data_IF_774982504404
#
_entry.id   IF_774982504404
#
_cell.length_a   1.000
_cell.length_b   1.000
_cell.length_c   1.000
_cell.angle_alpha   90.00
_cell.angle_beta   90.00
_cell.angle_gamma   90.00
#
_symmetry.space_group_name_H-M   'P 1'
#
loop_
_entity.id
_entity.type
_entity.pdbx_description
1 polymer ?
#
# COMPACT_ATOMS: atom_id res chain seq x y z
N UNK A 1 13.06 3.88 -16.56
CA UNK A 1 12.29 2.65 -16.05
C UNK A 1 11.79 2.28 -17.53
N UNK A 2 11.75 0.93 -17.68
CA UNK A 2 10.99 0.63 -18.84
C UNK A 2 9.34 0.44 -17.88
N UNK A 3 8.44 1.45 -18.78
CA UNK A 3 7.03 1.32 -18.35
C UNK A 3 6.09 0.30 -18.55
N UNK A 4 6.59 -0.69 -17.88
CA UNK A 4 5.60 -1.26 -18.00
C UNK A 4 4.06 -1.13 -17.55
N UNK A 5 3.11 -1.28 -17.98
CA UNK A 5 1.62 -1.01 -17.23
C UNK A 5 1.35 -1.91 -15.59
N UNK A 6 0.61 -0.96 -15.05
CA UNK A 6 0.09 -1.46 -13.74
C UNK A 6 -0.90 -2.35 -13.91
N UNK A 7 -1.01 -3.05 -13.17
CA UNK A 7 -2.25 -4.50 -13.45
C UNK A 7 -3.10 -3.96 -12.66
N UNK A 8 -4.24 -3.30 -12.89
CA UNK A 8 -5.65 -3.30 -12.65
C UNK A 8 -5.97 -3.39 -11.46
N UNK A 9 -5.84 -5.02 -10.88
CA UNK A 9 -6.17 -5.56 -9.80
C UNK A 9 -4.85 -5.60 -9.06
N UNK A 10 -3.86 -4.59 -8.48
CA UNK A 10 -3.13 -4.76 -7.61
C UNK A 10 -2.92 -3.37 -7.12
N UNK A 11 -3.51 -3.37 -5.81
CA UNK A 11 -3.30 -2.48 -4.74
C UNK A 11 -1.88 -1.48 -4.69
N UNK A 12 -1.40 -0.12 -5.03
CA UNK A 12 -0.09 -0.34 -4.36
C UNK A 12 -0.25 0.87 -3.12
N UNK A 13 0.81 0.93 -2.43
CA UNK A 13 1.02 1.50 -1.12
C UNK A 13 2.57 1.92 -0.99
N UNK A 14 3.14 3.23 -1.04
CA UNK A 14 4.06 3.62 -0.53
C UNK A 14 4.89 3.93 0.55
N UNK A 15 5.76 3.71 0.77
CA UNK A 15 6.65 3.97 2.45
C UNK A 15 7.85 4.77 2.09
N UNK A 16 8.05 5.72 2.47
CA UNK A 16 9.28 6.93 1.82
C UNK A 16 9.97 6.90 3.23
N UNK A 17 11.14 7.09 2.80
CA UNK A 17 12.17 7.51 4.01
C UNK A 17 12.52 8.95 4.09
N UNK A 18 12.67 9.67 4.92
CA UNK A 18 13.36 11.30 5.31
C UNK A 18 13.79 11.11 6.47
N UNK A 19 15.14 11.76 5.42
CA UNK A 19 15.51 12.49 6.79
C UNK A 19 16.77 13.95 6.60
N UNK A 20 16.36 14.29 7.56
CA UNK A 20 16.88 15.79 7.35
C UNK A 20 18.78 16.15 6.84
N UNK A 21 18.60 16.08 5.45
CA UNK A 21 20.11 16.07 5.36
C UNK A 21 20.58 17.47 4.34
N UNK A 22 21.20 18.03 5.79
CA UNK A 22 21.99 19.48 5.58
C UNK A 22 23.34 19.53 6.52
N UNK A 23 24.23 19.90 6.07
CA UNK A 23 25.23 19.49 7.37
C UNK A 23 25.55 21.37 7.24
N UNK A 24 25.05 21.92 6.79
CA UNK A 24 24.90 23.15 6.98
C UNK A 24 23.86 24.37 7.09
N UNK A 25 22.73 25.13 7.55
CA UNK A 25 21.94 25.69 7.92
C UNK A 25 21.53 26.68 6.32
N UNK A 26 22.34 26.69 5.12
CA UNK A 26 21.72 27.30 4.35
C UNK A 26 22.41 26.42 2.54
N UNK A 27 22.48 25.54 3.42
CA UNK A 27 22.40 23.95 1.98
C UNK A 27 20.81 23.60 2.02
N UNK A 28 20.73 23.64 0.82
CA UNK A 28 19.44 23.16 0.42
C UNK A 28 18.84 21.64 0.87
N UNK A 29 17.79 21.90 1.91
CA UNK A 29 17.59 20.81 2.89
C UNK A 29 17.02 19.47 1.76
N UNK A 30 17.74 19.08 1.18
CA UNK A 30 17.97 17.56 0.49
C UNK A 30 17.01 16.70 1.29
N UNK A 31 15.22 16.77 0.76
CA UNK A 31 14.32 16.00 1.53
C UNK A 31 14.17 14.82 0.76
N UNK A 32 14.73 13.40 1.74
CA UNK A 32 14.82 12.06 0.68
C UNK A 32 15.69 11.30 2.38
N UNK A 33 15.63 10.20 1.72
CA UNK A 33 16.13 8.54 2.66
C UNK A 33 17.89 8.92 2.40
N UNK A 34 18.52 9.77 2.09
CA UNK A 34 20.39 9.86 1.49
C UNK A 34 20.13 9.26 0.45
N UNK A 35 19.57 8.67 -0.05
CA UNK A 35 19.99 7.80 -1.17
C UNK A 35 18.98 8.72 -2.51
N UNK A 36 17.96 8.06 -2.51
CA UNK A 36 16.72 8.98 -2.98
C UNK A 36 16.08 10.09 -2.94
N UNK A 37 15.79 11.05 -3.89
CA UNK A 37 15.20 12.05 -3.39
C UNK A 37 13.22 11.77 -2.98
N UNK A 38 13.07 12.89 -2.65
CA UNK A 38 11.57 12.73 -2.04
C UNK A 38 10.75 12.57 -3.69
N UNK A 39 10.70 14.05 -4.37
CA UNK A 39 10.42 14.03 -5.76
C UNK A 39 10.69 12.44 -6.73
N UNK A 40 11.26 11.87 -6.62
CA UNK A 40 11.81 10.72 -7.37
C UNK A 40 11.29 9.17 -6.42
N UNK A 41 10.57 9.55 -5.35
CA UNK A 41 9.89 8.02 -4.59
C UNK A 41 8.45 8.98 -4.64
N UNK A 42 8.18 9.62 -4.52
CA UNK A 42 6.71 9.64 -4.73
C UNK A 42 6.37 9.36 -5.64
N UNK A 43 4.82 9.14 -5.63
CA UNK A 43 4.03 7.98 -6.46
C UNK A 43 2.71 8.54 -6.82
N UNK A 44 2.09 9.54 -7.33
CA UNK A 44 0.72 9.77 -7.24
C UNK A 44 0.27 8.34 -7.48
N UNK A 45 -0.30 7.85 -7.94
CA UNK A 45 -1.15 6.61 -8.21
C UNK A 45 -0.83 5.19 -7.20
N UNK A 46 -0.94 5.73 -5.66
CA UNK A 46 -1.06 4.88 -5.02
C UNK A 46 -2.46 4.96 -3.70
N UNK A 47 -2.85 4.03 -3.25
CA UNK A 47 -3.73 4.16 -2.47
C UNK A 47 -3.50 4.96 -0.54
N UNK A 48 -2.16 4.54 -0.43
CA UNK A 48 -1.39 5.36 0.93
C UNK A 48 0.11 5.61 0.46
N UNK A 49 -0.01 6.53 0.98
CA UNK A 49 1.84 6.90 0.98
C UNK A 49 2.29 7.26 2.36
N UNK A 50 3.27 7.24 3.43
CA UNK A 50 3.31 7.33 4.27
C UNK A 50 5.07 8.11 4.10
N UNK A 51 5.78 9.01 5.09
CA UNK A 51 6.51 9.36 5.38
C UNK A 51 7.16 8.42 6.52
N UNK A 52 8.77 7.92 6.64
CA UNK A 52 9.06 7.64 7.89
C UNK A 52 10.66 8.42 7.75
N UNK A 53 10.74 8.84 8.96
CA UNK A 53 12.14 9.53 9.52
C UNK A 53 13.16 8.49 9.55
N UNK A 54 13.83 7.99 8.31
CA UNK A 54 14.75 6.95 8.33
C UNK A 54 15.07 6.95 7.01
N UNK A 55 16.36 6.98 6.99
CA UNK A 55 17.33 6.84 6.06
C UNK A 55 17.26 5.44 5.31
N UNK A 56 17.82 4.99 3.84
CA UNK A 56 17.12 4.44 2.89
C UNK A 56 17.80 2.99 3.71
N UNK A 57 19.10 2.89 4.18
CA UNK A 57 19.42 1.68 5.01
C UNK A 57 18.40 0.96 6.22
N UNK A 58 18.09 2.17 7.03
CA UNK A 58 17.27 1.93 7.66
C UNK A 58 15.75 1.61 8.22
N UNK A 59 14.80 2.22 7.04
CA UNK A 59 13.89 2.19 6.63
C UNK A 59 13.09 1.17 7.09
N UNK A 60 13.65 -0.04 6.44
CA UNK A 60 12.76 -1.32 6.75
C UNK A 60 12.40 -2.15 8.14
N UNK A 61 13.70 -1.56 9.40
CA UNK A 61 13.63 -1.98 10.52
C UNK A 61 13.28 -0.63 11.45
N UNK A 62 12.48 0.55 10.83
CA UNK A 62 12.02 1.43 11.71
C UNK A 62 10.57 0.73 12.24
N UNK A 63 10.50 0.96 13.78
CA UNK A 63 8.84 0.40 14.18
C UNK A 63 7.59 1.01 12.56
N UNK A 64 7.70 2.34 12.27
CA UNK A 64 6.60 2.97 11.87
C UNK A 64 6.32 2.29 10.67
N UNK A 65 7.52 1.83 10.22
CA UNK A 65 7.68 1.08 8.17
C UNK A 65 6.79 -0.63 8.73
N UNK A 66 7.20 -0.95 10.01
CA UNK A 66 6.59 -2.46 10.14
C UNK A 66 5.56 -2.47 10.44
N UNK A 67 4.96 -1.49 11.51
CA UNK A 67 3.58 -1.40 11.38
C UNK A 67 2.73 -1.09 10.60
N UNK A 68 3.42 -0.13 9.59
CA UNK A 68 2.52 0.09 8.48
C UNK A 68 2.43 -1.37 7.31
N UNK A 69 3.80 -1.80 7.38
CA UNK A 69 3.12 -2.93 6.21
C UNK A 69 2.43 -4.13 7.34
N UNK A 70 2.15 -3.96 8.58
CA UNK A 70 1.30 -4.77 9.09
C UNK A 70 0.10 -4.61 9.23
N UNK A 71 -0.12 -3.18 9.02
CA UNK A 71 -1.58 -2.60 8.65
C UNK A 71 -2.00 -2.76 6.91
N UNK A 72 -1.03 -2.84 5.59
CA UNK A 72 -1.63 -2.41 4.88
C UNK A 72 -1.58 -4.43 4.58
N UNK A 73 -0.45 -5.45 5.47
CA UNK A 73 -1.45 -6.96 5.05
C UNK A 73 -2.97 -6.94 5.56
N UNK A 74 -2.93 -6.53 7.12
CA UNK A 74 -4.41 -6.75 7.63
C UNK A 74 -5.50 -5.99 6.96
N UNK A 75 -5.12 -5.09 6.51
CA UNK A 75 -6.47 -4.58 5.53
C UNK A 75 -6.28 -5.50 4.03
N UNK A 76 -5.38 -5.80 3.28
CA UNK A 76 -5.36 -6.86 2.37
C UNK A 76 -5.96 -8.20 3.27
N UNK A 77 -6.01 -8.73 3.93
CA UNK A 77 -6.97 -10.29 4.68
C UNK A 77 -8.10 -9.74 4.74
N UNK A 78 -8.31 -8.76 5.06
CA UNK A 78 -10.24 -7.81 5.57
C UNK A 78 -10.44 -7.89 3.99
N UNK A 79 -10.30 -7.37 3.44
CA UNK A 79 -10.46 -7.30 2.06
C UNK A 79 -10.70 -8.69 1.38
N UNK A 80 -10.20 -9.55 1.50
CA UNK A 80 -10.15 -10.93 0.61
C UNK A 80 -10.97 -12.00 1.71
N UNK A 81 -11.48 -11.98 2.99
CA UNK A 81 -12.14 -12.32 3.94
C UNK A 81 -13.62 -11.71 3.76
N UNK A 82 -13.90 -10.66 3.07
CA UNK A 82 -15.08 -9.88 3.04
C UNK A 82 -15.50 -10.34 1.34
N UNK A 83 -14.58 -10.35 0.55
CA UNK A 83 -15.42 -10.94 -1.06
C UNK A 83 -15.71 -12.34 -0.56
N UNK A 84 -14.88 -13.36 0.60
CA UNK A 84 -15.07 -14.74 0.24
C UNK A 84 -16.28 -14.59 1.39
N UNK A 85 -16.51 -14.13 2.05
CA UNK A 85 -18.17 -14.19 2.61
C UNK A 85 -19.13 -13.45 2.23
N UNK A 86 -18.81 -12.54 1.21
CA UNK A 86 -19.77 -11.99 0.12
C UNK A 86 -20.52 -13.13 -0.83
N UNK A 87 -18.98 -14.00 -1.39
CA UNK A 87 -19.75 -14.96 -2.58
C UNK A 87 -20.02 -16.47 -1.72
N UNK A 88 -19.78 -16.52 -0.69
CA UNK A 88 -20.60 -17.63 0.32
C UNK A 88 -22.14 -17.46 0.34
N UNK A 89 -22.47 -16.51 0.85
CA UNK A 89 -23.85 -15.64 0.89
C UNK A 89 -24.36 -15.70 -0.54
N UNK A 90 -23.88 -15.12 -1.36
CA UNK A 90 -24.75 -15.54 -2.80
C UNK A 90 -24.74 -16.57 -3.24
N UNK A 91 -24.15 -17.53 -2.97
CA UNK A 91 -24.18 -19.12 -3.39
C UNK A 91 -25.46 -20.08 -2.65
N UNK A 92 -25.41 -19.31 -1.31
CA UNK A 92 -27.01 -19.97 -0.32
C UNK A 92 -27.74 -19.35 -0.71
N UNK A 93 -28.17 -18.19 -1.16
CA UNK A 93 -29.43 -17.36 -1.66
C UNK A 93 -29.44 -18.00 -3.31
N UNK A 94 -28.85 -18.73 -3.90
CA UNK A 94 -29.03 -19.16 -5.30
C UNK A 94 -29.60 -20.43 -5.06
N UNK A 95 -28.78 -21.25 -4.15
CA UNK A 95 -29.28 -22.53 -3.30
C UNK A 95 -30.64 -22.63 -2.83
N UNK A 96 -30.82 -21.33 -2.01
CA UNK A 96 -32.55 -21.63 -1.56
C UNK A 96 -33.12 -20.91 -1.83
N UNK A 97 -33.10 -20.57 -2.75
CA UNK A 97 -34.14 -20.32 -4.28
C UNK A 97 -34.73 -21.18 -4.72
N UNK A 98 -36.36 -21.65 -4.17
CA UNK A 98 -36.82 -22.84 -5.18
C UNK A 98 -36.57 -22.96 -6.57
N UNK A 99 -36.73 -23.41 -7.30
CA UNK A 99 -37.30 -23.51 -8.89
C UNK A 99 -38.27 -22.60 -9.12
N UNK A 100 -38.51 -22.04 -9.69
CA UNK A 100 -39.69 -21.28 -10.41
C UNK A 100 -39.89 -22.99 -10.85
N UNK A 101 -40.87 -23.69 -10.19
CA UNK A 101 -41.03 -24.79 -11.16
C UNK A 101 -42.03 -24.36 -12.18
N UNK A 102 -41.89 -23.81 -12.96
CA UNK A 102 -43.17 -23.34 -14.17
C UNK A 102 -43.82 -24.85 -14.80
N UNK A 103 -44.83 -25.00 -14.49
CA UNK A 103 -45.62 -26.03 -15.47
C UNK A 103 -45.46 -25.39 -17.05
#
# INVERSE_FOLDING_TARGET
MLRAPRAPWTTYHNIIGMVPTGRWPSSQQTTGDGVVQYESAHIDDVDSEITVPANHQEIHRNPRTILEVRRILQLHLESVQSEYRVAERLSQLESASPSVQNR
#
